data_IF_884492225638
#
_entry.id   IF_884492225638
#
_cell.length_a   1.000
_cell.length_b   1.000
_cell.length_c   1.000
_cell.angle_alpha   90.00
_cell.angle_beta   90.00
_cell.angle_gamma   90.00
#
_symmetry.space_group_name_H-M   'P 1'
#
loop_
_entity.id
_entity.type
_entity.pdbx_description
1 polymer ?
#
# COMPACT_ATOMS: atom_id res chain seq x y z
N UNK A 1 -39.43 -4.31 -55.80
CA UNK A 1 -37.84 -4.27 -55.59
C UNK A 1 -37.27 -3.27 -54.75
N UNK A 2 -37.94 -2.38 -54.28
CA UNK A 2 -37.43 -0.98 -53.82
C UNK A 2 -37.37 -0.88 -51.98
N UNK A 3 -38.49 -1.56 -51.27
CA UNK A 3 -39.07 -1.92 -49.70
C UNK A 3 -38.20 -2.31 -49.08
N UNK A 4 -37.27 -3.58 -49.52
CA UNK A 4 -36.55 -4.74 -49.33
C UNK A 4 -35.34 -4.10 -48.81
N UNK A 5 -34.78 -3.05 -49.64
CA UNK A 5 -33.35 -2.49 -49.40
C UNK A 5 -33.59 -1.63 -48.06
N UNK A 6 -34.72 -0.61 -47.42
CA UNK A 6 -34.74 0.09 -46.64
C UNK A 6 -35.09 -0.20 -45.21
N UNK A 7 -35.46 -1.49 -45.59
CA UNK A 7 -36.00 -2.57 -43.70
C UNK A 7 -34.22 -2.74 -43.34
N UNK A 8 -33.64 -3.20 -44.50
CA UNK A 8 -32.42 -4.56 -44.30
C UNK A 8 -31.07 -3.18 -44.11
N UNK A 9 -31.57 -1.51 -44.18
CA UNK A 9 -30.34 -0.50 -43.92
C UNK A 9 -30.88 -0.10 -42.75
N UNK A 10 -31.93 0.05 -42.26
CA UNK A 10 -32.79 0.24 -41.29
C UNK A 10 -32.13 -0.31 -39.77
N UNK A 11 -32.18 -1.98 -40.09
CA UNK A 11 -32.08 -2.69 -39.68
C UNK A 11 -30.34 -3.06 -38.82
N UNK A 12 -29.67 -2.53 -39.82
CA UNK A 12 -27.87 -2.56 -39.85
C UNK A 12 -27.86 -1.24 -39.09
N UNK A 13 -28.34 -0.50 -39.16
CA UNK A 13 -27.76 0.79 -38.57
C UNK A 13 -28.15 0.57 -36.94
N UNK A 14 -29.45 0.04 -36.88
CA UNK A 14 -29.81 -0.27 -35.32
C UNK A 14 -28.70 -1.27 -34.46
N UNK A 15 -28.48 -2.15 -35.36
CA UNK A 15 -27.70 -2.86 -34.89
C UNK A 15 -26.01 -2.12 -34.58
N UNK A 16 -25.38 -1.79 -35.10
CA UNK A 16 -24.39 -0.69 -34.92
C UNK A 16 -24.45 -0.02 -34.22
N UNK A 17 -25.60 0.76 -33.72
CA UNK A 17 -25.86 1.82 -32.54
C UNK A 17 -25.97 0.99 -31.49
N UNK A 18 -26.35 0.00 -31.40
CA UNK A 18 -26.40 -0.85 -30.05
C UNK A 18 -25.02 -2.07 -29.32
N UNK A 19 -24.50 -2.10 -30.60
CA UNK A 19 -22.84 -2.36 -30.41
C UNK A 19 -21.73 -1.20 -30.09
N UNK A 20 -22.03 -0.13 -30.51
CA UNK A 20 -21.25 1.31 -29.85
C UNK A 20 -21.50 1.11 -28.80
N UNK A 21 -23.07 1.24 -27.85
CA UNK A 21 -23.55 1.87 -27.04
C UNK A 21 -23.33 0.90 -25.56
N UNK A 22 -23.04 -0.69 -26.04
CA UNK A 22 -22.31 -1.80 -24.90
C UNK A 22 -20.95 -1.81 -24.69
N UNK A 23 -19.96 -0.68 -25.87
CA UNK A 23 -18.53 -1.11 -25.24
C UNK A 23 -18.40 0.40 -24.28
N UNK A 24 -19.32 1.38 -24.83
CA UNK A 24 -19.04 2.79 -23.50
C UNK A 24 -18.99 1.92 -21.98
N UNK A 25 -19.64 1.06 -21.53
CA UNK A 25 -19.53 1.10 -20.21
C UNK A 25 -18.35 -0.05 -19.58
N UNK A 26 -17.63 -0.45 -20.46
CA UNK A 26 -16.31 -1.35 -19.85
C UNK A 26 -15.20 -0.87 -19.66
N UNK A 27 -14.87 0.80 -19.36
CA UNK A 27 -13.89 1.63 -19.22
C UNK A 27 -13.67 2.31 -18.27
N UNK A 28 -14.62 2.23 -16.89
CA UNK A 28 -14.33 2.84 -15.97
C UNK A 28 -14.08 2.00 -14.57
N UNK A 29 -13.76 0.87 -14.73
CA UNK A 29 -13.39 -0.25 -13.64
C UNK A 29 -11.67 -0.45 -13.48
N UNK A 30 -10.92 -0.15 -14.65
CA UNK A 30 -9.72 -0.43 -14.63
C UNK A 30 -9.03 0.41 -13.73
N UNK A 31 -9.60 2.30 -14.10
CA UNK A 31 -8.35 2.72 -13.03
C UNK A 31 -8.38 3.02 -11.53
N UNK A 32 -9.39 2.23 -10.87
CA UNK A 32 -9.52 2.34 -9.07
C UNK A 32 -8.76 0.57 -9.08
N UNK A 33 -8.83 -0.29 -9.52
CA UNK A 33 -7.97 -1.98 -9.07
C UNK A 33 -6.60 -1.04 -9.22
N UNK A 34 -6.34 -0.38 -10.46
CA UNK A 34 -4.57 -0.14 -10.43
C UNK A 34 -4.17 0.89 -9.58
N UNK A 35 -5.26 1.59 -8.61
CA UNK A 35 -5.04 2.62 -8.02
C UNK A 35 -5.10 2.00 -6.55
N UNK A 36 -5.71 1.31 -5.86
CA UNK A 36 -5.74 0.37 -5.11
C UNK A 36 -4.18 -0.75 -5.02
N UNK A 37 -3.76 -1.63 -6.40
CA UNK A 37 -3.25 -1.82 -5.95
C UNK A 37 -1.23 -1.35 -6.35
N UNK A 38 -1.84 0.04 -6.52
CA UNK A 38 -0.81 0.62 -6.50
C UNK A 38 -0.13 1.47 -4.56
N UNK A 39 -1.15 1.75 -4.13
CA UNK A 39 -1.19 2.02 -2.81
C UNK A 39 -0.80 0.66 -2.16
N UNK A 40 -1.37 -0.44 -2.11
CA UNK A 40 -1.21 -1.93 -1.35
C UNK A 40 0.48 -2.22 -1.52
N UNK A 41 1.14 -1.96 -3.19
CA UNK A 41 2.19 -2.28 -3.36
C UNK A 41 2.96 -1.55 -2.79
N UNK A 42 3.10 -0.06 -2.82
CA UNK A 42 3.66 0.97 -2.42
C UNK A 42 4.12 1.03 -0.10
N UNK A 43 2.65 0.56 0.13
CA UNK A 43 2.73 0.86 1.65
C UNK A 43 3.29 -1.42 1.88
N UNK A 44 2.54 -2.12 1.09
CA UNK A 44 3.37 -3.25 1.38
C UNK A 44 5.28 -3.15 1.50
N UNK A 45 6.05 -2.34 0.59
CA UNK A 45 7.16 -2.56 0.27
C UNK A 45 7.74 -1.49 1.17
N UNK A 46 7.39 -0.10 1.38
CA UNK A 46 7.68 0.47 2.63
C UNK A 46 7.74 -0.31 3.76
N UNK A 47 6.34 -0.58 4.36
CA UNK A 47 6.48 -1.77 5.77
C UNK A 47 7.67 -2.87 5.93
N UNK A 48 7.93 -3.33 4.63
CA UNK A 48 8.82 -4.38 4.64
C UNK A 48 10.24 -3.96 4.78
N UNK A 49 10.72 -2.86 4.25
CA UNK A 49 11.33 -1.93 4.57
C UNK A 49 12.02 -2.12 5.53
N UNK A 50 10.87 -0.89 6.27
CA UNK A 50 10.99 -0.51 7.70
C UNK A 50 11.48 -1.52 8.75
N UNK A 51 10.29 -2.77 8.64
CA UNK A 51 10.75 -3.58 9.67
C UNK A 51 11.38 -4.68 9.70
N UNK A 52 12.30 -4.43 8.47
CA UNK A 52 13.53 -5.41 8.03
C UNK A 52 15.14 -4.12 8.58
N UNK A 53 14.22 -3.02 9.09
CA UNK A 53 15.18 -1.70 9.50
C UNK A 53 16.31 -1.37 8.36
N UNK A 54 15.86 -2.11 7.26
CA UNK A 54 16.11 -1.00 6.02
C UNK A 54 15.72 0.22 5.75
N UNK A 55 16.10 0.98 6.14
CA UNK A 55 15.73 2.79 6.74
C UNK A 55 16.35 3.47 5.44
N UNK A 56 17.37 3.12 4.81
CA UNK A 56 17.61 3.92 3.36
C UNK A 56 16.99 2.99 2.12
N UNK A 57 16.44 2.60 1.95
CA UNK A 57 15.35 1.98 1.17
C UNK A 57 13.95 2.40 1.60
N UNK A 58 13.59 2.54 2.71
CA UNK A 58 11.90 2.97 3.64
C UNK A 58 12.08 4.32 2.77
N UNK A 59 13.18 5.16 3.07
CA UNK A 59 13.37 6.89 2.79
C UNK A 59 13.25 7.11 1.44
N UNK A 60 13.40 5.97 0.16
CA UNK A 60 13.14 6.60 -1.15
C UNK A 60 11.31 6.19 -1.22
N UNK A 61 10.79 5.42 -0.28
CA UNK A 61 9.32 5.29 -0.80
C UNK A 61 8.86 6.12 0.18
N UNK A 62 9.13 7.18 0.94
CA UNK A 62 8.17 7.49 1.83
C UNK A 62 8.29 9.67 1.61
N UNK A 63 7.08 10.46 2.26
CA UNK A 63 7.15 11.25 1.94
C UNK A 63 8.46 12.27 2.72
N UNK A 64 9.23 13.80 2.22
CA UNK A 64 10.19 14.07 2.37
C UNK A 64 9.45 14.45 4.12
N UNK A 65 8.43 14.79 4.66
CA UNK A 65 8.51 15.25 5.98
C UNK A 65 8.90 14.02 7.22
N UNK A 66 8.66 12.54 6.21
CA UNK A 66 8.64 11.34 6.94
C UNK A 66 10.21 11.05 7.10
N UNK A 67 11.28 11.55 6.80
CA UNK A 67 12.50 11.03 6.44
C UNK A 67 13.01 11.65 8.56
N UNK A 68 12.53 12.18 8.79
CA UNK A 68 12.82 12.49 10.45
C UNK A 68 12.86 11.21 11.05
N UNK A 69 11.83 10.79 11.38
CA UNK A 69 11.41 9.70 11.80
C UNK A 69 12.01 8.13 11.23
N UNK A 70 12.30 7.92 9.99
CA UNK A 70 13.26 7.06 10.06
C UNK A 70 14.75 7.41 10.16
N UNK A 71 15.11 8.36 10.62
CA UNK A 71 16.54 8.54 10.68
C UNK A 71 16.61 8.54 11.96
N UNK A 72 15.57 8.51 12.94
CA UNK A 72 15.01 8.49 14.59
C UNK A 72 14.90 7.44 14.52
N UNK A 73 14.45 5.97 13.99
CA UNK A 73 14.46 4.97 13.86
C UNK A 73 15.59 4.35 13.58
N UNK A 74 16.55 4.70 12.81
CA UNK A 74 18.24 4.10 12.66
C UNK A 74 18.94 4.78 13.78
N UNK A 75 18.45 5.88 14.15
CA UNK A 75 19.63 6.03 15.55
C UNK A 75 19.22 5.23 16.75
N UNK A 76 18.20 4.39 16.86
CA UNK A 76 18.13 3.50 18.04
C UNK A 76 18.34 2.16 17.74
N UNK A 77 18.63 2.10 16.68
CA UNK A 77 19.23 0.27 16.74
C UNK A 77 20.84 0.03 17.12
N UNK A 78 20.55 -0.79 17.49
CA UNK A 78 21.67 -1.24 18.82
C UNK A 78 22.50 -2.23 17.87
N UNK A 79 24.14 -2.78 18.44
CA UNK A 79 24.68 -3.77 17.58
C UNK A 79 23.54 -5.28 18.41
N UNK A 80 22.77 -5.32 19.67
CA UNK A 80 22.00 -6.34 20.03
C UNK A 80 21.00 -6.53 19.03
N UNK A 81 20.54 -5.51 18.45
CA UNK A 81 19.28 -5.52 17.75
C UNK A 81 19.70 -6.04 16.26
N UNK A 82 21.22 -5.40 15.93
CA UNK A 82 21.67 -6.14 14.36
C UNK A 82 21.67 -8.09 14.88
N UNK A 83 22.44 -7.75 15.70
CA UNK A 83 22.68 -9.61 16.07
C UNK A 83 21.31 -10.51 16.11
N UNK A 84 21.00 -10.00 17.07
CA UNK A 84 19.12 -10.30 16.75
C UNK A 84 18.65 -10.52 15.39
N UNK A 85 18.47 -9.35 14.86
CA UNK A 85 18.45 -9.53 12.77
C UNK A 85 18.92 -10.74 11.95
N UNK A 86 20.26 -10.63 11.98
CA UNK A 86 21.58 -11.25 11.96
C UNK A 86 20.88 -12.83 12.16
N UNK A 87 20.65 -13.19 13.02
CA UNK A 87 20.02 -15.04 13.55
C UNK A 87 19.00 -15.00 13.29
N UNK A 88 17.76 -14.41 12.51
CA UNK A 88 16.83 -14.33 13.16
C UNK A 88 16.55 -15.52 11.10
N UNK A 89 15.82 -15.78 11.65
CA UNK A 89 15.71 -17.76 10.07
C UNK A 89 14.84 -16.93 8.83
N UNK A 90 13.93 -16.25 9.17
CA UNK A 90 13.05 -15.01 7.99
C UNK A 90 12.37 -13.82 8.65
N UNK A 91 12.90 -13.11 7.32
CA UNK A 91 12.59 -11.81 7.41
C UNK A 91 11.00 -11.33 7.79
N UNK A 92 11.13 -9.95 8.27
CA UNK A 92 9.78 -9.46 8.15
C UNK A 92 9.34 -9.30 7.34
N UNK A 93 7.72 -9.93 6.85
CA UNK A 93 6.65 -9.79 6.19
C UNK A 93 5.73 -8.78 6.13
N UNK A 94 5.23 -8.22 4.81
CA UNK A 94 4.28 -7.65 5.14
C UNK A 94 2.56 -7.67 4.74
N UNK A 95 1.73 -7.78 4.65
CA UNK A 95 0.32 -7.89 3.92
C UNK A 95 -0.58 -6.49 4.16
N UNK A 96 -1.38 -6.49 3.19
CA UNK A 96 -2.31 -5.29 3.36
C UNK A 96 -3.27 -6.59 3.81
N UNK A 97 -4.20 -6.05 5.12
CA UNK A 97 -5.54 -6.13 5.39
C UNK A 97 -6.95 -5.39 4.83
N UNK A 98 -6.14 -4.18 4.58
CA UNK A 98 -7.19 -3.54 4.91
C UNK A 98 -7.29 -1.92 4.06
N UNK A 99 -8.02 -1.04 3.23
CA UNK A 99 -7.35 0.45 2.49
C UNK A 99 -8.57 1.06 1.92
N UNK A 100 -8.42 1.94 3.40
CA UNK A 100 -9.43 3.16 3.15
C UNK A 100 -8.86 4.11 2.65
N UNK A 101 -9.26 4.80 1.91
CA UNK A 101 -9.77 5.78 0.87
C UNK A 101 -10.36 7.25 1.19
N UNK A 102 -9.85 8.19 2.15
CA UNK A 102 -10.43 9.40 2.51
C UNK A 102 -11.14 10.48 1.59
N UNK A 103 -9.78 10.18 0.55
CA UNK A 103 -9.57 11.19 -0.43
C UNK A 103 -8.70 10.67 -1.77
N UNK A 104 -8.76 11.08 -3.01
CA UNK A 104 -8.14 10.99 -4.08
C UNK A 104 -6.40 10.74 -3.74
N UNK A 105 -6.06 11.75 -2.62
CA UNK A 105 -4.55 11.76 -2.60
C UNK A 105 -4.01 11.05 -1.24
N UNK A 106 -5.04 10.38 -0.33
CA UNK A 106 -5.05 9.85 0.77
C UNK A 106 -5.25 8.69 0.78
N UNK A 107 -4.55 7.80 1.23
CA UNK A 107 -4.60 6.11 1.98
C UNK A 107 -4.59 5.93 3.53
N UNK A 108 -5.23 5.07 3.81
CA UNK A 108 -5.05 4.62 5.38
C UNK A 108 -4.97 3.24 4.98
N UNK A 109 -3.77 2.44 5.58
CA UNK A 109 -3.17 1.06 4.95
C UNK A 109 -3.28 0.16 6.13
N UNK A 110 -4.43 -0.58 6.46
CA UNK A 110 -4.00 -1.65 7.69
C UNK A 110 -2.96 -2.89 7.02
N UNK A 111 -1.92 -3.07 8.09
CA UNK A 111 -1.03 -3.78 8.00
C UNK A 111 -0.44 -4.79 8.87
N UNK A 112 -0.63 -6.27 7.97
CA UNK A 112 -0.16 -7.59 9.40
C UNK A 112 1.08 -7.51 9.01
N UNK A 113 1.59 -7.13 9.83
CA UNK A 113 3.22 -7.54 9.37
C UNK A 113 3.92 -8.63 10.70
N UNK A 114 4.68 -9.62 10.01
CA UNK A 114 4.87 -11.06 10.61
C UNK A 114 6.87 -10.98 10.78
N UNK A 115 6.77 -11.75 11.85
CA UNK A 115 8.64 -11.84 11.91
C UNK A 115 9.87 -10.83 12.12
N UNK A 116 9.14 -9.90 13.19
CA UNK A 116 9.49 -8.45 12.96
C UNK A 116 10.48 -8.06 14.47
N UNK A 117 11.42 -7.25 14.32
CA UNK A 117 11.97 -6.53 15.62
C UNK A 117 11.33 -5.40 16.20
N UNK A 118 10.97 -6.06 17.38
CA UNK A 118 10.14 -5.01 18.38
C UNK A 118 10.99 -4.08 19.26
N UNK A 119 11.09 -3.46 19.29
CA UNK A 119 11.96 -1.89 19.90
C UNK A 119 10.70 -1.46 21.21
N UNK A 120 10.55 -2.36 22.12
CA UNK A 120 9.65 -1.36 23.30
C UNK A 120 9.94 -0.04 23.90
N UNK A 121 10.98 -0.12 24.67
CA UNK A 121 11.49 1.47 25.36
C UNK A 121 12.75 0.99 25.32
N UNK A 122 13.44 2.10 25.62
CA UNK A 122 15.05 2.70 25.62
C UNK A 122 15.45 1.44 26.74
N UNK A 123 16.20 0.63 26.67
CA UNK A 123 16.98 0.31 28.11
C UNK A 123 16.52 -1.41 28.39
N UNK A 124 14.90 -1.78 27.09
CA UNK A 124 14.44 -2.82 27.27
C UNK A 124 15.01 -3.61 25.67
N UNK A 125 15.59 -4.70 25.85
CA UNK A 125 16.29 -5.89 24.97
C UNK A 125 15.28 -5.31 23.82
N UNK A 126 15.47 -5.92 22.51
CA UNK A 126 14.54 -5.64 21.42
C UNK A 126 14.34 -7.42 21.33
N UNK A 127 13.23 -7.56 20.68
CA UNK A 127 12.76 -9.37 20.94
C UNK A 127 11.88 -9.33 19.15
N UNK A 128 12.25 -10.68 18.83
CA UNK A 128 10.86 -10.94 17.38
C UNK A 128 9.88 -11.05 18.10
N UNK A 129 8.98 -10.45 17.52
CA UNK A 129 7.07 -10.28 17.30
C UNK A 129 7.13 -11.05 16.09
N UNK A 130 5.84 -12.34 17.01
CA UNK A 130 5.21 -13.31 15.39
C UNK A 130 4.82 -12.60 14.59
N UNK A 131 3.26 -11.22 15.06
CA UNK A 131 2.75 -10.68 14.17
C UNK A 131 1.55 -9.47 15.02
N UNK A 132 1.82 -8.74 14.31
CA UNK A 132 1.01 -7.24 15.09
C UNK A 132 0.20 -6.27 13.36
N UNK A 133 -0.36 -6.05 14.11
CA UNK A 133 -1.51 -4.92 13.13
C UNK A 133 -0.67 -3.63 13.02
N UNK A 134 -0.60 -2.64 11.96
CA UNK A 134 -0.09 -1.32 11.72
C UNK A 134 -0.81 -0.67 11.10
N UNK A 135 -1.14 0.59 11.39
CA UNK A 135 -1.50 1.60 9.88
C UNK A 135 0.12 2.56 9.66
N UNK A 136 0.04 2.38 7.87
CA UNK A 136 0.62 3.27 7.34
C UNK A 136 -0.30 4.18 6.35
N UNK A 137 0.17 5.07 6.26
CA UNK A 137 -0.72 6.44 5.76
C UNK A 137 0.41 6.46 4.97
N UNK A 138 -0.23 6.46 3.52
CA UNK A 138 -0.09 6.56 1.87
C UNK A 138 -0.48 8.33 1.65
N UNK A 139 0.33 8.56 0.89
CA UNK A 139 0.37 10.03 -0.11
C UNK A 139 0.63 10.06 -1.36
N UNK A 140 -0.45 10.58 -1.89
CA UNK A 140 -0.35 10.68 -3.22
C UNK A 140 0.55 11.73 -3.84
N UNK A 141 2.03 11.79 -4.45
CA UNK A 141 2.65 13.27 -4.56
C UNK A 141 3.59 12.65 -5.44
N UNK A 142 3.12 13.81 -7.07
CA UNK A 142 3.69 13.96 -8.36
C UNK A 142 3.60 12.53 -8.75
N UNK A 143 2.21 12.37 -8.68
CA UNK A 143 1.32 11.02 -8.94
C UNK A 143 1.91 9.49 -9.09
N UNK A 144 2.73 9.59 -7.30
CA UNK A 144 3.41 8.44 -6.90
C UNK A 144 2.81 8.44 -5.38
N UNK A 145 2.25 7.14 -5.13
CA UNK A 145 2.54 6.89 -3.60
C UNK A 145 3.19 6.56 -2.80
N UNK A 146 3.43 7.77 -1.85
CA UNK A 146 4.33 7.96 -0.55
C UNK A 146 3.73 7.46 0.65
N UNK A 147 4.59 6.36 1.73
CA UNK A 147 4.41 6.15 3.10
C UNK A 147 4.60 7.91 3.72
N UNK A 148 3.82 8.06 4.24
CA UNK A 148 3.65 9.44 4.97
C UNK A 148 3.49 8.96 6.39
N UNK A 149 4.89 9.65 7.46
CA UNK A 149 4.64 9.17 8.98
C UNK A 149 4.66 10.48 9.23
N UNK A 150 3.41 10.41 10.63
CA UNK A 150 3.33 11.68 11.23
C UNK A 150 4.18 11.51 12.30
N UNK A 151 3.97 9.86 13.12
CA UNK A 151 4.91 9.54 14.28
C UNK A 151 5.61 8.26 13.95
N UNK A 152 6.40 7.64 14.82
CA UNK A 152 6.86 5.84 14.79
C UNK A 152 5.38 5.43 14.61
N UNK A 153 5.41 4.38 13.56
CA UNK A 153 4.27 3.02 13.28
C UNK A 153 4.01 3.07 14.57
N UNK A 154 2.54 2.69 14.97
CA UNK A 154 1.99 2.53 16.33
C UNK A 154 1.19 1.27 15.94
N UNK A 155 1.32 0.45 16.91
CA UNK A 155 0.55 -0.67 16.72
C UNK A 155 -0.54 -0.68 16.47
N UNK A 156 -2.05 -1.52 16.35
CA UNK A 156 -3.55 -1.36 16.47
C UNK A 156 -3.56 -1.93 17.40
N UNK A 157 -4.28 -1.43 18.89
CA UNK A 157 -4.70 -2.29 19.52
C UNK A 157 -6.18 -2.46 18.90
N UNK A 158 -6.04 -3.70 19.17
CA UNK A 158 -7.90 -4.28 19.15
C UNK A 158 -8.38 -4.47 20.45
N UNK A 159 -9.32 -3.66 20.51
CA UNK A 159 -10.39 -2.67 21.49
C UNK A 159 -11.47 -3.97 21.43
N UNK A 160 -11.26 -4.91 22.68
CA UNK A 160 -12.16 -6.03 22.93
C UNK A 160 -13.24 -5.37 23.59
#
# INVERSE_FOLDING_TARGET
MKTTKLTLDRIIAASVVTLILLTAFTVTSCKEDNEEEKIENGACRFAEYFFNCLYKDAMKLCTPESAKWLSYAASNISQDDIDILNSQKDDATCESTDIIMPDDTTAVVTMKVKNFLMMDSIGVPSKIKESALYTIVMRKRDGQWKAHLGSMPQEVREIH
#
